data_IF_559604093333
#
_entry.id   IF_559604093333
#
_cell.length_a   1.000
_cell.length_b   1.000
_cell.length_c   1.000
_cell.angle_alpha   90.00
_cell.angle_beta   90.00
_cell.angle_gamma   90.00
#
_symmetry.space_group_name_H-M   'P 1'
#
loop_
_entity.id
_entity.type
_entity.pdbx_description
1 polymer ?
#
# COMPACT_ATOMS: atom_id res chain seq x y z
N UNK A 1 34.50 -4.94 12.55
CA UNK A 1 35.47 -5.38 12.02
C UNK A 1 35.89 -6.99 11.41
N UNK A 2 35.09 -6.99 9.89
CA UNK A 2 35.34 -8.24 9.48
C UNK A 2 35.51 -7.87 7.81
N UNK A 3 36.09 -7.34 7.60
CA UNK A 3 36.05 -7.00 6.22
C UNK A 3 37.89 -6.70 5.84
N UNK A 4 38.51 -7.19 6.80
CA UNK A 4 40.08 -6.77 6.43
C UNK A 4 40.87 -7.83 5.85
N UNK A 5 40.55 -8.46 5.32
CA UNK A 5 41.41 -9.94 5.03
C UNK A 5 40.93 -10.14 3.75
N UNK A 6 39.96 -10.10 3.08
CA UNK A 6 39.58 -10.81 1.42
C UNK A 6 39.73 -10.05 0.15
N UNK A 7 39.83 -10.13 -0.46
CA UNK A 7 40.30 -9.36 -1.89
C UNK A 7 39.01 -9.21 -1.90
N UNK A 8 38.61 -7.54 -2.67
CA UNK A 8 37.68 -7.41 -3.43
C UNK A 8 37.24 -7.83 -4.38
N UNK A 9 37.74 -8.62 -5.00
CA UNK A 9 37.35 -9.45 -6.02
C UNK A 9 36.37 -10.96 -5.38
N UNK A 10 36.61 -11.28 -3.92
CA UNK A 10 35.62 -12.26 -3.65
C UNK A 10 34.77 -11.63 -3.21
N UNK A 11 33.83 -10.16 -2.32
CA UNK A 11 33.11 -9.56 -2.44
C UNK A 11 32.05 -9.33 -3.33
N UNK A 12 32.60 -8.80 -4.27
CA UNK A 12 31.88 -8.90 -5.86
C UNK A 12 30.88 -10.15 -6.11
N UNK A 13 31.98 -11.62 -5.92
CA UNK A 13 31.75 -12.72 -6.16
C UNK A 13 30.56 -12.88 -5.27
N UNK A 14 30.10 -12.73 -3.83
CA UNK A 14 29.14 -13.33 -2.94
C UNK A 14 27.62 -12.68 -3.37
N UNK A 15 27.75 -11.06 -3.42
CA UNK A 15 27.28 -9.80 -3.63
C UNK A 15 26.67 -10.32 -5.40
N UNK A 16 27.28 -10.55 -6.22
CA UNK A 16 26.98 -11.21 -7.79
C UNK A 16 26.04 -12.32 -8.00
N UNK A 17 26.11 -13.13 -6.84
CA UNK A 17 25.83 -14.31 -6.56
C UNK A 17 24.02 -14.50 -5.40
N UNK A 18 24.18 -13.49 -4.89
CA UNK A 18 23.22 -13.25 -4.10
C UNK A 18 21.86 -12.35 -5.22
N UNK A 19 22.60 -10.80 -5.99
CA UNK A 19 21.87 -10.87 -6.65
C UNK A 19 21.26 -11.70 -8.23
N UNK A 20 21.78 -12.62 -8.55
CA UNK A 20 21.67 -13.79 -9.88
C UNK A 20 20.41 -14.50 -9.02
N UNK A 21 20.55 -14.81 -7.41
CA UNK A 21 19.67 -15.70 -7.37
C UNK A 21 18.28 -15.52 -6.77
N UNK A 22 18.20 -13.77 -6.13
CA UNK A 22 17.21 -13.49 -6.57
C UNK A 22 16.29 -12.81 -7.67
N UNK A 23 17.37 -12.76 -8.58
CA UNK A 23 16.91 -12.74 -10.31
C UNK A 23 16.25 -13.62 -10.59
N UNK A 24 16.90 -14.92 -10.71
CA UNK A 24 16.42 -15.69 -11.06
C UNK A 24 15.08 -16.79 -11.02
N UNK A 25 14.61 -16.56 -9.98
CA UNK A 25 13.09 -16.50 -9.10
C UNK A 25 12.32 -15.62 -9.11
N UNK A 26 12.45 -14.31 -9.70
CA UNK A 26 11.50 -13.54 -10.16
C UNK A 26 11.11 -13.33 -11.51
N UNK A 27 12.12 -14.04 -12.87
CA UNK A 27 11.53 -14.31 -13.74
C UNK A 27 11.51 -15.66 -14.62
N UNK A 28 10.65 -16.58 -13.62
CA UNK A 28 10.40 -18.14 -14.17
C UNK A 28 9.09 -17.95 -15.56
N UNK A 29 9.66 -18.22 -16.35
CA UNK A 29 8.30 -17.91 -17.83
C UNK A 29 7.57 -19.00 -18.01
N UNK A 30 7.64 -20.19 -17.21
CA UNK A 30 6.45 -21.36 -17.03
C UNK A 30 5.78 -21.28 -16.13
N UNK A 31 6.32 -20.69 -14.75
CA UNK A 31 4.93 -20.32 -13.76
C UNK A 31 4.34 -19.28 -14.21
N UNK A 32 4.86 -18.26 -14.89
CA UNK A 32 3.72 -17.20 -15.33
C UNK A 32 3.06 -17.52 -16.61
N UNK A 33 2.92 -18.59 -17.46
CA UNK A 33 2.04 -19.27 -18.12
C UNK A 33 0.90 -19.70 -17.36
N UNK A 34 1.58 -20.54 -16.07
CA UNK A 34 0.12 -21.22 -15.32
C UNK A 34 -0.01 -20.42 -14.90
N UNK A 35 -0.09 -19.19 -13.93
CA UNK A 35 -0.95 -18.09 -13.64
C UNK A 35 -1.44 -17.58 -14.21
N UNK A 36 -1.19 -16.71 -15.36
CA UNK A 36 -1.26 -16.45 -16.74
C UNK A 36 -2.60 -16.74 -16.87
N UNK A 37 -3.02 -18.04 -17.29
CA UNK A 37 -4.01 -19.24 -18.16
C UNK A 37 -4.89 -19.23 -17.20
N UNK A 38 -4.52 -19.57 -15.09
CA UNK A 38 -5.31 -19.56 -13.99
C UNK A 38 -6.33 -18.43 -13.66
N UNK A 39 -5.70 -17.17 -14.00
CA UNK A 39 -6.05 -15.74 -13.71
C UNK A 39 -6.92 -15.26 -15.04
N UNK A 40 -6.84 -15.83 -15.99
CA UNK A 40 -7.97 -15.60 -17.33
C UNK A 40 -9.09 -16.76 -17.16
N UNK A 41 -8.74 -17.75 -16.10
CA UNK A 41 -10.04 -18.36 -16.59
C UNK A 41 -10.83 -18.30 -15.22
N UNK A 42 -10.42 -17.80 -14.20
CA UNK A 42 -10.80 -18.13 -12.44
C UNK A 42 -11.22 -16.16 -12.18
N UNK A 43 -10.36 -15.34 -12.81
CA UNK A 43 -11.32 -14.03 -12.56
C UNK A 43 -11.90 -13.20 -13.19
N UNK A 44 -13.14 -13.12 -13.31
CA UNK A 44 -14.34 -12.56 -14.02
C UNK A 44 -13.55 -10.89 -14.12
N UNK A 45 -13.26 -10.56 -14.99
CA UNK A 45 -12.79 -9.40 -15.87
C UNK A 45 -13.90 -8.40 -15.77
N UNK A 46 -14.26 -7.76 -15.08
CA UNK A 46 -15.10 -6.57 -15.05
C UNK A 46 -15.05 -5.27 -16.00
N UNK A 47 -15.49 -5.50 -16.84
CA UNK A 47 -15.62 -4.83 -18.00
C UNK A 47 -16.09 -3.27 -17.42
N UNK A 48 -15.50 -2.16 -17.42
CA UNK A 48 -16.57 -0.28 -16.88
C UNK A 48 -17.49 -0.47 -18.67
N UNK A 49 -18.93 -0.68 -18.07
CA UNK A 49 -19.84 -0.27 -18.58
C UNK A 49 -19.54 1.45 -19.58
N UNK A 50 -19.09 1.80 -20.36
CA UNK A 50 -18.81 2.91 -21.08
C UNK A 50 -20.16 3.84 -21.52
N UNK A 51 -21.31 3.96 -20.82
CA UNK A 51 -22.35 4.36 -20.64
C UNK A 51 -22.17 5.53 -19.64
N UNK A 52 -21.90 6.59 -19.95
CA UNK A 52 -21.46 8.38 -19.61
C UNK A 52 -22.19 8.51 -17.82
N UNK A 53 -22.74 7.59 -17.23
CA UNK A 53 -23.19 7.77 -15.82
C UNK A 53 -21.89 8.16 -14.92
N UNK A 54 -21.45 9.50 -14.58
CA UNK A 54 -20.60 9.64 -13.68
C UNK A 54 -20.53 8.31 -12.34
N UNK A 55 -19.42 7.50 -13.04
CA UNK A 55 -19.20 6.13 -11.45
C UNK A 55 -18.76 6.96 -10.42
N UNK A 56 -19.61 7.57 -9.59
CA UNK A 56 -19.45 7.49 -8.60
C UNK A 56 -18.85 6.45 -7.24
N UNK A 57 -17.61 6.14 -7.05
CA UNK A 57 -17.25 5.07 -5.92
C UNK A 57 -17.98 5.67 -4.91
N UNK A 58 -19.00 5.04 -4.28
CA UNK A 58 -19.78 5.22 -2.79
C UNK A 58 -18.20 5.43 -1.84
N UNK A 59 -17.58 4.18 -1.67
CA UNK A 59 -16.70 4.17 -0.76
C UNK A 59 -15.62 5.65 -0.31
N UNK A 60 -15.47 6.52 -1.37
CA UNK A 60 -15.14 7.85 -1.96
C UNK A 60 -15.90 8.37 -1.02
N UNK A 61 -17.15 8.59 -1.20
CA UNK A 61 -18.42 9.45 -0.73
C UNK A 61 -18.50 9.55 0.56
N UNK A 62 -18.54 8.15 1.17
CA UNK A 62 -18.90 7.26 2.37
C UNK A 62 -17.08 7.73 3.56
N UNK A 63 -16.38 7.79 2.85
CA UNK A 63 -14.90 8.08 3.61
C UNK A 63 -14.75 9.61 3.74
N UNK A 64 -15.20 10.66 2.44
CA UNK A 64 -15.45 11.90 2.80
C UNK A 64 -16.82 12.33 4.15
N UNK A 65 -17.75 11.45 4.10
CA UNK A 65 -18.72 11.79 5.33
C UNK A 65 -18.21 11.36 6.85
N UNK A 66 -17.58 10.66 6.17
CA UNK A 66 -16.60 9.60 7.60
C UNK A 66 -15.98 10.48 8.71
N UNK A 67 -15.07 10.86 7.36
CA UNK A 67 -13.94 11.77 7.78
C UNK A 67 -14.01 13.19 8.79
N UNK A 68 -15.43 13.84 8.54
CA UNK A 68 -16.10 14.58 8.96
C UNK A 68 -16.66 14.39 10.19
N UNK A 69 -17.04 12.92 11.13
CA UNK A 69 -17.33 12.62 12.61
C UNK A 69 -16.30 13.17 13.27
N UNK A 70 -17.07 13.32 14.31
CA UNK A 70 -16.46 14.21 15.32
C UNK A 70 -14.87 13.65 16.15
N UNK A 71 -15.42 11.80 15.95
CA UNK A 71 -14.59 11.11 16.74
C UNK A 71 -13.49 11.05 15.59
N UNK A 72 -13.40 11.01 14.23
CA UNK A 72 -12.57 10.82 13.68
C UNK A 72 -11.79 12.01 13.37
N UNK A 73 -12.02 13.35 13.36
CA UNK A 73 -11.77 14.70 12.75
C UNK A 73 -10.66 14.81 14.27
N UNK A 74 -11.46 14.36 15.34
CA UNK A 74 -10.29 14.19 16.87
C UNK A 74 -8.37 13.56 16.08
N UNK A 75 -8.62 12.33 15.39
CA UNK A 75 -7.86 11.59 14.83
C UNK A 75 -6.92 12.46 14.06
N UNK A 76 -7.74 12.77 12.71
CA UNK A 76 -6.97 13.61 12.04
C UNK A 76 -6.24 15.08 12.37
N UNK A 77 -6.61 15.66 13.57
CA UNK A 77 -5.95 16.80 13.82
C UNK A 77 -4.43 16.33 14.70
N UNK A 78 -4.64 14.64 15.17
CA UNK A 78 -3.34 14.73 15.24
C UNK A 78 -2.38 14.09 14.34
N UNK A 79 -2.86 13.77 13.19
CA UNK A 79 -2.17 12.95 12.18
C UNK A 79 -1.74 14.53 11.80
N UNK A 80 -2.43 15.51 11.60
CA UNK A 80 -1.75 16.83 10.91
C UNK A 80 -0.69 17.51 11.66
N UNK A 81 -1.31 17.36 13.37
CA UNK A 81 0.04 17.87 13.90
C UNK A 81 1.62 17.00 14.36
N UNK A 82 1.36 15.94 14.17
CA UNK A 82 2.53 14.93 13.62
C UNK A 82 3.33 15.52 12.18
N UNK A 83 2.38 15.51 10.96
CA UNK A 83 3.08 16.21 9.77
C UNK A 83 3.84 17.21 9.80
N UNK A 84 2.98 18.45 10.80
CA UNK A 84 3.35 19.64 10.78
C UNK A 84 4.95 19.88 11.54
N UNK A 85 5.10 18.43 12.76
CA UNK A 85 6.18 18.65 13.44
C UNK A 85 7.14 17.47 13.06
N UNK A 86 7.50 16.55 11.60
CA UNK A 86 7.64 15.67 11.00
C UNK A 86 8.41 16.73 9.79
N UNK A 87 7.40 17.33 9.07
CA UNK A 87 7.85 17.94 7.99
C UNK A 87 8.81 19.83 8.19
N UNK A 88 8.39 20.25 9.67
CA UNK A 88 9.26 21.49 10.25
C UNK A 88 10.52 20.95 10.48
N UNK A 89 11.13 19.54 10.79
CA UNK A 89 12.21 19.08 11.20
C UNK A 89 13.40 18.90 9.71
N UNK A 90 14.71 19.00 9.61
CA UNK A 90 15.84 18.93 8.91
C UNK A 90 16.12 17.52 8.78
N UNK A 91 16.15 16.82 9.70
CA UNK A 91 16.42 15.46 9.81
C UNK A 91 15.81 14.86 11.17
N UNK A 92 15.02 13.84 10.86
CA UNK A 92 14.28 12.94 12.09
C UNK A 92 13.99 11.91 11.81
N UNK A 93 13.70 10.87 12.83
CA UNK A 93 13.41 9.46 12.54
C UNK A 93 11.53 9.34 12.70
N UNK A 94 11.25 10.21 13.46
CA UNK A 94 10.18 10.43 13.55
C UNK A 94 9.17 10.22 12.08
N UNK A 95 7.95 8.97 12.30
CA UNK A 95 7.08 9.09 11.19
C UNK A 95 5.36 8.85 12.26
N UNK A 96 4.75 9.41 11.41
CA UNK A 96 2.91 9.79 11.89
C UNK A 96 2.70 8.56 11.48
N UNK A 97 2.72 7.23 11.43
CA UNK A 97 2.23 5.95 10.98
C UNK A 97 1.12 5.50 12.26
N UNK A 98 1.61 5.54 13.18
CA UNK A 98 0.31 5.29 14.66
C UNK A 98 -1.03 6.58 14.17
N UNK A 99 -0.38 7.46 14.11
CA UNK A 99 -1.30 8.75 14.06
C UNK A 99 -2.19 8.38 12.65
N UNK A 100 -1.74 7.98 11.44
CA UNK A 100 -2.17 7.64 10.15
C UNK A 100 -3.28 6.44 10.63
N UNK A 101 -2.99 4.62 10.90
CA UNK A 101 -3.68 3.72 11.35
C UNK A 101 -4.34 4.34 12.00
N UNK A 102 -4.31 4.98 13.12
CA UNK A 102 -5.60 5.80 14.23
C UNK A 102 -6.76 6.32 13.44
N UNK A 103 -6.26 7.35 12.68
CA UNK A 103 -7.30 7.86 11.15
C UNK A 103 -7.91 7.21 10.50
N UNK A 104 -7.18 6.25 9.70
CA UNK A 104 -8.10 5.47 8.83
C UNK A 104 -8.80 4.21 9.18
N UNK A 105 -8.29 3.78 11.13
CA UNK A 105 -9.42 2.96 11.55
C UNK A 105 -10.27 3.59 11.44
N UNK A 106 -10.91 4.75 12.34
CA UNK A 106 -11.92 5.49 12.50
C UNK A 106 -12.35 5.25 11.37
N UNK A 107 -11.85 6.07 10.35
CA UNK A 107 -13.16 6.44 8.90
C UNK A 107 -13.01 4.71 8.86
N UNK A 108 -12.40 3.89 8.35
CA UNK A 108 -12.96 2.55 7.76
C UNK A 108 -14.03 1.45 9.31
N UNK A 109 -13.81 1.97 9.89
CA UNK A 109 -14.66 1.34 10.96
C UNK A 109 -16.28 1.81 10.12
N UNK A 110 -16.02 3.00 10.46
CA UNK A 110 -17.69 4.05 10.06
C UNK A 110 -18.19 3.68 8.83
N UNK A 111 -17.04 3.68 7.88
CA UNK A 111 -17.60 3.38 6.12
C UNK A 111 -18.23 1.81 6.10
N UNK A 112 -17.54 0.64 6.82
CA UNK A 112 -18.00 -0.51 6.97
C UNK A 112 -19.06 -1.09 7.09
N UNK A 113 -20.13 0.10 7.53
CA UNK A 113 -21.22 -0.07 8.57
C UNK A 113 -22.44 0.10 6.87
N UNK A 114 -21.95 0.93 6.05
CA UNK A 114 -22.88 1.36 4.79
C UNK A 114 -22.01 1.24 3.49
N UNK A 115 -20.76 0.87 3.39
CA UNK A 115 -20.33 0.45 1.89
C UNK A 115 -21.00 -0.64 1.12
N UNK A 116 -20.98 -2.06 2.44
CA UNK A 116 -21.02 -3.18 1.21
C UNK A 116 -22.73 -3.21 1.27
N UNK A 117 -24.25 -2.55 1.76
CA UNK A 117 -24.86 -2.33 1.22
C UNK A 117 -24.92 -1.33 -0.47
N UNK A 118 -23.89 -0.79 -0.89
CA UNK A 118 -23.84 -0.31 -1.72
C UNK A 118 -23.15 -0.66 -3.01
N UNK A 119 -22.64 -2.04 -2.62
CA UNK A 119 -21.85 -2.76 -3.86
C UNK A 119 -22.60 -4.00 -4.03
N UNK A 120 -22.73 -3.71 -5.31
CA UNK A 120 -23.24 -5.54 -6.32
C UNK A 120 -22.79 -6.50 -6.19
#
# INVERSE_FOLDING_TARGET
MICSHIRVSSCTYYLNKVSNYYHYHYYNKETMSFIQNFVARFVPIVKADDEEAELVDPQKVLRESCAEKPNCVKFHTKLTTCNDRVNSRKATAETCLEELIDYVSCVDHCVSHDLFSKLK
#
